data_IF_597928920233
#
_entry.id   IF_597928920233
#
_cell.length_a   1.000
_cell.length_b   1.000
_cell.length_c   1.000
_cell.angle_alpha   90.00
_cell.angle_beta   90.00
_cell.angle_gamma   90.00
#
_symmetry.space_group_name_H-M   'P 1'
#
loop_
_entity.id
_entity.type
_entity.pdbx_description
1 polymer ?
#
# COMPACT_ATOMS: atom_id res chain seq x y z
N UNK A 1 11.90 -23.48 12.41
CA UNK A 1 11.62 -22.81 11.05
C UNK A 1 10.30 -21.99 11.07
N UNK A 2 10.40 -20.26 10.54
CA UNK A 2 9.09 -20.14 10.04
C UNK A 2 8.49 -20.47 9.09
N UNK A 3 7.00 -20.53 9.03
CA UNK A 3 6.72 -21.16 7.84
C UNK A 3 5.32 -19.90 7.80
N UNK A 4 4.91 -19.87 6.17
CA UNK A 4 3.55 -19.26 5.76
C UNK A 4 2.53 -19.14 7.06
N UNK A 5 2.34 -20.23 7.53
CA UNK A 5 1.33 -20.81 8.69
C UNK A 5 1.29 -20.30 9.79
N UNK A 6 3.00 -19.66 10.09
CA UNK A 6 2.93 -19.15 11.42
C UNK A 6 2.66 -17.86 11.75
N UNK A 7 1.52 -17.80 13.05
CA UNK A 7 1.23 -16.98 13.18
C UNK A 7 2.15 -15.13 13.69
N UNK A 8 1.22 -14.37 13.09
CA UNK A 8 1.77 -13.06 13.20
C UNK A 8 2.36 -12.89 14.51
N UNK A 9 1.73 -13.38 15.58
CA UNK A 9 2.01 -12.65 17.35
C UNK A 9 3.47 -13.27 17.47
N UNK A 10 4.42 -14.41 16.84
CA UNK A 10 5.93 -14.53 16.84
C UNK A 10 6.61 -13.65 16.30
N UNK A 11 6.11 -12.46 15.28
CA UNK A 11 6.62 -11.21 14.36
C UNK A 11 6.90 -10.66 16.02
N UNK A 12 8.78 -10.13 15.62
CA UNK A 12 9.30 -8.61 17.00
C UNK A 12 8.39 -7.96 16.79
N UNK A 13 7.76 -7.38 18.15
CA UNK A 13 6.75 -6.37 18.13
C UNK A 13 5.17 -6.27 18.06
N UNK A 14 4.91 -7.53 17.69
CA UNK A 14 3.30 -8.29 17.45
C UNK A 14 2.91 -8.70 19.09
N UNK A 15 2.42 -8.27 20.30
CA UNK A 15 1.81 -8.77 20.88
C UNK A 15 0.26 -8.84 21.14
N UNK A 16 0.09 -10.15 21.63
CA UNK A 16 -1.82 -10.38 21.86
C UNK A 16 -2.31 -9.39 21.19
N UNK A 17 -2.47 -7.96 22.28
CA UNK A 17 -3.35 -7.07 21.70
C UNK A 17 -3.62 -6.59 19.86
N UNK A 18 -1.92 -6.45 19.71
CA UNK A 18 -2.01 -6.52 18.29
C UNK A 18 -2.50 -7.19 17.13
N UNK A 19 -2.16 -8.71 17.49
CA UNK A 19 -2.45 -9.47 17.02
C UNK A 19 -3.70 -9.67 16.86
N UNK A 20 -4.67 -9.49 17.66
CA UNK A 20 -6.18 -9.65 18.20
C UNK A 20 -6.90 -8.67 17.20
N UNK A 21 -5.61 -7.31 16.70
CA UNK A 21 -5.91 -5.89 16.15
C UNK A 21 -6.03 -6.33 14.36
N UNK A 22 -4.94 -7.31 14.26
CA UNK A 22 -4.52 -7.75 12.99
C UNK A 22 -5.18 -8.74 12.33
N UNK A 23 -5.81 -9.84 13.35
CA UNK A 23 -7.24 -10.02 12.73
C UNK A 23 -8.67 -10.08 12.43
N UNK A 24 -8.81 -8.55 12.86
CA UNK A 24 -9.86 -8.04 12.17
C UNK A 24 -9.49 -7.48 11.43
N UNK A 25 -8.10 -7.28 10.70
CA UNK A 25 -7.74 -6.88 9.13
C UNK A 25 -7.67 -8.45 8.03
N UNK A 26 -8.02 -9.58 8.94
CA UNK A 26 -8.17 -11.12 8.48
C UNK A 26 -7.05 -11.47 8.08
N UNK A 27 -5.57 -10.59 9.46
CA UNK A 27 -4.43 -10.99 8.92
C UNK A 27 -3.90 -12.06 10.61
N UNK A 28 -3.55 -13.30 10.14
CA UNK A 28 -3.55 -14.48 11.30
C UNK A 28 -2.49 -15.14 11.20
N UNK A 29 -1.41 -15.39 9.73
CA UNK A 29 -0.53 -16.08 9.98
C UNK A 29 0.50 -14.86 8.77
N UNK A 30 1.82 -15.65 8.53
CA UNK A 30 2.90 -14.24 7.87
C UNK A 30 2.53 -14.51 6.76
N UNK A 31 1.84 -15.89 5.80
CA UNK A 31 1.07 -15.83 4.40
C UNK A 31 0.01 -14.46 4.48
N UNK A 32 -0.48 -14.80 5.22
CA UNK A 32 -2.27 -13.48 5.08
C UNK A 32 -0.72 -12.02 5.35
N UNK A 33 0.03 -11.85 6.19
CA UNK A 33 0.38 -10.47 6.63
C UNK A 33 1.29 -10.36 5.28
N UNK A 34 1.61 -11.35 4.73
CA UNK A 34 2.74 -10.54 3.19
C UNK A 34 1.33 -10.37 2.16
N UNK A 35 0.60 -11.47 1.80
CA UNK A 35 -0.66 -11.36 0.77
C UNK A 35 -1.26 -9.70 0.94
N UNK A 36 -1.22 -9.19 2.37
CA UNK A 36 -1.72 -7.93 2.49
C UNK A 36 -1.13 -6.43 1.51
N UNK A 37 -1.75 -6.47 0.73
CA UNK A 37 -1.18 -5.56 -0.09
C UNK A 37 -1.39 -4.57 0.36
N UNK A 38 -0.17 -2.92 0.20
CA UNK A 38 -0.45 -1.77 0.30
C UNK A 38 -1.85 -1.24 -0.57
N UNK A 39 -2.44 -0.44 0.17
CA UNK A 39 -3.71 0.54 -0.97
C UNK A 39 -3.10 1.34 -1.83
N UNK A 40 -1.90 2.00 -1.82
CA UNK A 40 -1.18 3.02 -2.35
C UNK A 40 0.36 3.26 -1.72
N UNK A 41 0.22 4.33 -2.29
CA UNK A 41 2.24 4.77 -2.33
C UNK A 41 2.54 5.98 -2.26
N UNK A 42 3.02 6.61 -1.17
CA UNK A 42 3.88 7.97 -0.99
C UNK A 42 5.26 7.71 -1.35
N UNK A 43 5.59 8.57 -2.85
CA UNK A 43 6.56 8.74 -3.21
C UNK A 43 7.87 9.54 -2.19
N UNK A 44 8.91 9.15 -1.45
CA UNK A 44 9.48 10.17 -0.79
C UNK A 44 10.71 10.41 -1.31
N UNK A 45 10.94 9.98 -2.46
CA UNK A 45 12.19 9.80 -3.18
C UNK A 45 12.96 11.46 -3.94
N UNK A 46 11.78 12.26 -4.22
CA UNK A 46 12.34 13.45 -4.58
C UNK A 46 12.15 14.27 -3.30
N UNK A 47 13.90 14.91 -3.18
CA UNK A 47 14.30 15.60 -2.40
C UNK A 47 13.72 17.06 -3.19
N UNK A 48 13.39 18.40 -2.59
CA UNK A 48 13.74 19.59 -3.22
C UNK A 48 14.28 20.54 -2.14
N UNK A 49 14.78 21.51 -3.25
CA UNK A 49 14.99 22.42 -2.50
C UNK A 49 13.98 23.59 -1.77
N UNK A 50 14.17 24.34 -0.31
CA UNK A 50 13.20 24.86 0.09
C UNK A 50 12.55 26.09 -0.07
N UNK A 51 12.81 26.50 -1.68
CA UNK A 51 13.16 27.66 -2.52
C UNK A 51 11.58 27.33 -3.38
N UNK A 52 11.65 26.31 -3.61
CA UNK A 52 10.48 25.57 -4.84
C UNK A 52 9.36 24.92 -3.52
N UNK A 53 9.46 24.38 -2.91
CA UNK A 53 8.28 24.20 -2.36
C UNK A 53 6.67 25.45 -2.15
N UNK A 54 6.11 24.36 -2.48
CA UNK A 54 4.45 24.50 -2.61
C UNK A 54 3.85 24.35 -1.35
N UNK A 55 2.93 25.47 -0.56
CA UNK A 55 1.64 24.95 0.44
C UNK A 55 0.88 23.70 -0.09
N UNK A 56 0.65 23.27 0.76
CA UNK A 56 -0.14 21.88 0.57
C UNK A 56 0.12 20.48 0.03
N UNK A 57 1.89 20.74 -0.64
CA UNK A 57 2.00 19.18 -0.74
C UNK A 57 3.00 18.48 0.17
N UNK A 58 3.27 17.53 -0.06
CA UNK A 58 4.12 16.72 0.74
C UNK A 58 5.59 16.51 0.37
N UNK A 59 6.43 16.64 0.74
CA UNK A 59 7.51 16.14 0.00
C UNK A 59 9.02 16.40 1.13
N UNK A 60 9.65 15.62 0.42
CA UNK A 60 11.16 15.55 1.21
C UNK A 60 12.10 16.32 0.91
N UNK A 61 12.72 16.82 2.11
CA UNK A 61 13.62 18.08 2.11
C UNK A 61 14.85 17.83 2.94
N UNK A 62 15.99 17.98 2.42
CA UNK A 62 17.14 17.75 2.88
C UNK A 62 17.76 19.40 3.43
N UNK A 63 18.23 19.25 4.74
CA UNK A 63 19.11 20.57 5.15
C UNK A 63 19.70 20.28 6.80
N UNK A 64 20.60 21.86 6.75
CA UNK A 64 20.47 21.61 8.14
C UNK A 64 20.25 22.47 9.61
N UNK A 65 20.13 21.62 10.28
CA UNK A 65 19.46 22.57 11.40
C UNK A 65 19.86 23.60 11.94
N UNK A 66 19.55 24.77 11.62
CA UNK A 66 19.80 25.99 12.48
C UNK A 66 19.86 26.67 13.79
N UNK A 67 19.08 25.55 14.36
CA UNK A 67 19.12 26.24 15.70
C UNK A 67 18.38 25.01 16.56
N UNK A 68 19.05 24.80 17.55
CA UNK A 68 18.59 23.67 18.73
C UNK A 68 16.88 23.82 18.92
N UNK A 69 16.25 22.55 18.82
CA UNK A 69 15.02 22.86 19.52
C UNK A 69 14.03 23.50 20.80
N UNK A 70 13.82 24.25 20.59
CA UNK A 70 12.89 25.16 21.49
C UNK A 70 11.87 24.65 21.76
N UNK A 71 12.03 24.51 23.13
CA UNK A 71 10.08 24.30 23.77
C UNK A 71 10.04 25.02 24.56
N UNK A 72 8.29 25.52 24.37
CA UNK A 72 7.35 25.98 24.54
C UNK A 72 6.08 25.26 25.67
N UNK A 73 5.58 25.22 26.51
CA UNK A 73 4.09 25.17 27.40
C UNK A 73 3.04 26.01 26.79
N UNK A 74 2.35 25.24 26.34
CA UNK A 74 0.77 26.47 26.21
C UNK A 74 -0.64 25.94 27.12
N UNK A 75 -1.10 26.80 26.95
CA UNK A 75 -2.30 26.33 27.74
C UNK A 75 -2.98 25.15 27.21
N UNK A 76 -3.06 24.29 28.39
CA UNK A 76 -3.99 23.25 28.22
C UNK A 76 -2.83 22.21 27.55
N UNK A 77 -1.65 22.29 28.55
CA UNK A 77 -0.72 20.83 28.95
C UNK A 77 0.17 20.87 27.76
N UNK A 78 -0.20 21.21 26.81
CA UNK A 78 0.48 20.91 25.61
C UNK A 78 1.70 21.16 25.28
N UNK A 79 3.02 20.74 24.72
CA UNK A 79 3.93 21.43 24.04
C UNK A 79 4.52 21.33 23.01
N UNK A 80 5.01 22.49 22.46
CA UNK A 80 5.43 23.22 21.15
C UNK A 80 6.57 23.11 20.63
N UNK A 81 7.71 22.36 20.36
CA UNK A 81 8.92 22.31 19.47
C UNK A 81 9.11 23.17 18.64
N UNK A 82 9.99 23.97 18.37
CA UNK A 82 10.11 24.80 17.14
C UNK A 82 11.60 24.85 16.84
N UNK A 83 11.90 24.28 15.67
CA UNK A 83 13.21 24.66 15.12
C UNK A 83 13.49 25.24 13.64
N UNK A 84 14.22 25.69 12.70
CA UNK A 84 14.90 26.11 11.83
C UNK A 84 15.36 25.15 11.02
N UNK A 85 14.99 25.04 9.63
CA UNK A 85 16.12 24.39 8.84
C UNK A 85 16.76 24.90 7.79
N UNK A 86 17.78 24.58 7.22
CA UNK A 86 18.36 26.03 6.12
C UNK A 86 19.14 24.77 4.93
N UNK A 87 18.85 25.38 4.39
CA UNK A 87 19.77 24.86 2.48
C UNK A 87 20.07 26.24 2.18
N UNK A 88 20.79 25.81 0.77
CA UNK A 88 21.63 26.55 0.07
C UNK A 88 20.32 27.61 -0.68
N UNK A 89 19.43 27.12 -0.64
CA UNK A 89 17.96 28.39 -1.59
C UNK A 89 17.03 28.99 0.04
N UNK A 90 16.96 28.28 0.61
CA UNK A 90 16.15 29.39 1.73
C UNK A 90 15.82 28.46 3.22
N UNK A 91 14.84 28.78 3.97
CA UNK A 91 14.92 28.55 5.24
C UNK A 91 13.56 28.17 5.42
N UNK A 92 13.87 26.97 6.19
CA UNK A 92 11.67 26.28 6.92
C UNK A 92 11.23 25.69 8.26
N UNK A 93 10.64 26.32 8.68
CA UNK A 93 10.28 26.20 10.12
C UNK A 93 9.90 25.16 10.28
N UNK A 94 10.24 24.31 11.18
CA UNK A 94 9.55 22.87 11.58
C UNK A 94 8.84 22.96 13.20
N UNK A 95 7.94 22.65 13.38
CA UNK A 95 6.78 22.52 14.41
C UNK A 95 6.79 20.84 14.52
N UNK A 96 6.81 21.11 15.96
CA UNK A 96 6.87 19.64 16.49
C UNK A 96 5.64 19.57 17.79
N UNK A 97 4.21 18.79 17.79
CA UNK A 97 3.61 19.01 18.41
C UNK A 97 3.75 17.88 19.85
N UNK A 98 3.52 17.69 21.25
CA UNK A 98 3.89 17.08 22.02
C UNK A 98 5.21 15.74 21.89
N UNK A 99 6.31 16.08 21.81
CA UNK A 99 7.88 15.42 21.19
C UNK A 99 8.58 15.83 22.00
N UNK A 100 7.87 15.57 23.20
CA UNK A 100 9.21 16.00 24.35
C UNK A 100 10.20 14.96 24.74
N UNK A 101 9.84 14.27 23.91
CA UNK A 101 10.93 12.88 24.19
C UNK A 101 11.72 12.80 22.92
N UNK A 102 11.57 13.78 22.16
CA UNK A 102 12.68 13.64 21.07
C UNK A 102 13.20 15.24 20.99
N UNK A 103 13.21 15.76 22.00
CA UNK A 103 14.66 16.83 22.06
C UNK A 103 15.75 16.34 21.89
N UNK A 104 16.12 15.83 22.03
CA UNK A 104 17.78 15.31 21.81
C UNK A 104 17.85 14.45 20.65
N UNK A 105 17.12 14.51 19.85
CA UNK A 105 16.69 13.30 18.74
C UNK A 105 17.35 14.76 17.29
N UNK A 106 17.66 16.07 17.55
CA UNK A 106 17.93 17.11 16.59
C UNK A 106 18.38 17.95 17.21
N UNK A 107 20.25 18.59 16.96
CA UNK A 107 21.19 19.68 17.37
C UNK A 107 21.37 20.40 15.76
N UNK A 108 21.47 21.45 16.76
CA UNK A 108 22.00 22.34 15.70
C UNK A 108 23.42 21.84 15.13
N UNK A 109 23.14 22.09 13.72
CA UNK A 109 24.37 21.68 13.08
C UNK A 109 23.82 19.96 12.22
N UNK A 110 22.89 19.56 12.90
CA UNK A 110 22.81 17.90 12.28
C UNK A 110 22.31 18.10 10.78
N UNK A 111 22.47 17.40 9.84
CA UNK A 111 21.66 17.19 8.50
C UNK A 111 20.83 16.15 7.97
N UNK A 112 19.90 16.57 8.06
CA UNK A 112 18.62 15.64 8.15
C UNK A 112 17.59 15.55 6.98
N UNK A 113 17.06 14.74 6.66
CA UNK A 113 16.24 14.47 5.52
C UNK A 113 14.42 14.50 6.25
N UNK A 114 13.95 15.59 6.23
CA UNK A 114 12.66 15.97 6.80
C UNK A 114 11.86 15.60 5.49
N UNK A 115 10.58 14.99 5.83
CA UNK A 115 9.36 14.54 4.98
C UNK A 115 8.18 15.10 6.40
N UNK A 116 7.38 16.15 5.49
CA UNK A 116 6.15 16.66 6.22
C UNK A 116 5.55 17.50 5.25
N UNK A 117 4.05 17.67 5.16
CA UNK A 117 3.13 18.55 4.57
C UNK A 117 3.80 19.94 4.77
N UNK A 118 3.70 20.30 3.27
CA UNK A 118 4.26 22.21 3.61
C UNK A 118 2.93 23.37 3.62
N UNK A 119 3.22 24.09 4.71
CA UNK A 119 1.70 25.00 5.05
C UNK A 119 2.45 25.94 4.98
N UNK A 120 2.01 27.39 5.07
CA UNK A 120 2.36 28.14 4.66
C UNK A 120 1.30 29.05 5.88
N UNK A 121 2.46 29.51 7.04
CA UNK A 121 2.44 30.33 8.23
C UNK A 121 3.10 31.88 8.21
N UNK A 122 1.94 32.73 7.67
CA UNK A 122 2.42 34.77 7.65
C UNK A 122 3.75 34.37 6.62
N UNK A 123 3.44 34.12 5.78
CA UNK A 123 4.60 34.20 4.53
C UNK A 123 5.74 33.43 4.68
N UNK A 124 5.66 32.36 5.86
CA UNK A 124 7.01 31.56 6.02
C UNK A 124 6.25 30.22 5.80
N UNK A 125 7.34 29.34 5.13
CA UNK A 125 6.94 27.80 5.00
C UNK A 125 7.13 27.24 6.26
N UNK A 126 6.10 26.50 6.86
CA UNK A 126 6.82 25.27 7.43
C UNK A 126 5.92 23.92 7.47
N UNK A 127 6.64 22.94 8.38
CA UNK A 127 6.40 21.52 8.33
C UNK A 127 5.87 21.40 9.66
N UNK A 128 4.32 20.93 10.22
CA UNK A 128 4.14 20.58 11.08
C UNK A 128 4.34 18.94 11.06
N UNK A 129 5.07 18.68 12.77
CA UNK A 129 4.93 16.91 12.61
C UNK A 129 6.03 16.19 11.36
N UNK A 130 7.35 17.23 10.75
CA UNK A 130 7.77 16.49 9.85
C UNK A 130 8.41 14.81 10.36
N UNK A 131 8.50 13.39 10.04
CA UNK A 131 8.89 12.89 10.27
C UNK A 131 10.66 13.42 9.62
N UNK A 132 11.76 12.69 10.07
CA UNK A 132 13.23 12.83 10.06
C UNK A 132 13.79 11.68 10.33
N UNK A 133 15.18 12.22 9.24
CA UNK A 133 16.34 10.91 9.48
C UNK A 133 17.61 11.59 9.48
N UNK A 134 18.64 11.35 10.24
CA UNK A 134 19.96 12.06 9.89
C UNK A 134 20.26 11.48 8.17
N UNK A 135 21.07 12.16 7.75
CA UNK A 135 21.35 11.61 6.36
C UNK A 135 22.68 10.68 6.49
N UNK A 136 22.42 9.55 5.42
CA UNK A 136 23.11 8.66 5.43
C UNK A 136 21.95 7.36 6.19
N UNK A 137 21.21 7.34 7.02
CA UNK A 137 20.75 6.53 7.94
C UNK A 137 19.22 6.41 7.51
N UNK A 138 18.48 6.84 6.80
CA UNK A 138 17.77 6.95 5.93
C UNK A 138 16.72 5.09 5.82
N UNK A 139 15.47 5.33 6.70
CA UNK A 139 14.74 3.90 6.28
C UNK A 139 13.44 4.29 5.81
N UNK A 140 13.14 5.71 6.01
CA UNK A 140 11.62 5.74 5.72
C UNK A 140 11.63 7.20 4.78
N UNK A 141 12.54 8.02 4.95
CA UNK A 141 12.87 8.79 3.82
C UNK A 141 13.58 8.45 2.55
N UNK A 142 13.41 9.28 0.92
CA UNK A 142 14.24 9.05 0.56
C UNK A 142 14.11 7.51 -0.57
N UNK A 143 12.88 7.18 -0.33
CA UNK A 143 11.91 5.79 -0.25
C UNK A 143 10.65 5.78 -0.99
N UNK A 144 10.34 4.85 -1.92
CA UNK A 144 8.93 4.93 -2.13
C UNK A 144 8.09 3.97 -0.86
N UNK A 145 7.18 4.53 0.05
CA UNK A 145 6.60 4.03 0.99
C UNK A 145 5.31 3.50 1.31
N UNK A 146 5.12 1.90 1.47
CA UNK A 146 3.55 1.66 0.95
C UNK A 146 2.83 2.57 2.16
N UNK A 147 1.33 2.69 1.89
CA UNK A 147 0.04 2.93 2.71
C UNK A 147 -0.63 1.68 2.83
N UNK A 148 -0.95 0.96 3.72
CA UNK A 148 -1.80 0.08 4.17
C UNK A 148 -2.82 0.88 5.00
N UNK A 149 -4.12 0.26 4.43
CA UNK A 149 -5.26 0.12 5.31
C UNK A 149 -5.02 -0.47 6.83
N UNK A 150 -5.88 0.16 7.70
CA UNK A 150 -5.23 0.19 9.35
C UNK A 150 -6.73 -0.20 10.10
N UNK A 151 -6.58 -0.22 10.93
CA UNK A 151 -7.53 -0.31 12.06
C UNK A 151 -7.83 -0.02 13.24
N UNK A 152 -8.25 0.36 14.34
CA UNK A 152 -7.75 0.95 15.79
C UNK A 152 -6.96 -0.43 16.34
N UNK A 153 -5.56 0.26 17.25
CA UNK A 153 -4.49 -0.57 17.65
C UNK A 153 -3.67 -0.67 16.56
N UNK A 154 -3.53 -0.61 14.78
CA UNK A 154 -2.81 -0.67 14.18
C UNK A 154 -2.13 0.40 13.91
N UNK A 155 -0.85 0.63 13.64
CA UNK A 155 -0.12 2.01 12.92
C UNK A 155 0.41 1.66 11.65
N UNK A 156 0.42 2.39 11.14
CA UNK A 156 1.06 2.69 9.67
C UNK A 156 2.60 1.97 9.60
N UNK A 157 3.63 2.19 11.17
CA UNK A 157 5.13 2.03 10.78
C UNK A 157 4.70 0.80 11.75
N UNK A 158 3.48 0.11 12.53
CA UNK A 158 3.80 -1.05 12.66
C UNK A 158 3.90 -2.31 11.38
N UNK A 159 2.76 -1.87 10.68
CA UNK A 159 2.04 -3.14 9.41
C UNK A 159 3.81 -2.74 8.46
N UNK A 160 4.37 -1.55 8.00
CA UNK A 160 5.97 -1.69 7.55
C UNK A 160 7.28 -2.44 8.08
N UNK A 161 7.06 -2.26 9.11
CA UNK A 161 7.71 -3.25 9.94
C UNK A 161 7.48 -4.42 9.97
N UNK A 162 6.02 -5.23 10.03
CA UNK A 162 5.69 -6.67 10.26
C UNK A 162 6.11 -6.63 8.55
N UNK A 163 5.39 -6.20 8.28
CA UNK A 163 5.30 -6.47 6.33
C UNK A 163 7.07 -6.85 6.18
N UNK A 164 7.92 -5.92 6.43
CA UNK A 164 9.38 -6.52 6.53
C UNK A 164 10.06 -7.72 6.98
N UNK A 165 9.67 -8.00 8.04
CA UNK A 165 9.98 -9.23 8.61
C UNK A 165 8.84 -10.56 8.06
N UNK A 166 8.10 -9.96 7.67
CA UNK A 166 7.26 -11.28 7.12
C UNK A 166 8.04 -11.60 5.83
N UNK A 167 8.19 -10.75 5.19
CA UNK A 167 9.07 -10.78 4.06
C UNK A 167 10.34 -11.67 4.35
N UNK A 168 11.57 -10.90 4.99
CA UNK A 168 12.34 -11.37 5.41
C UNK A 168 12.65 -13.12 6.28
N UNK A 169 11.47 -13.45 6.86
CA UNK A 169 11.17 -14.73 7.26
C UNK A 169 10.26 -15.65 5.78
N UNK A 170 9.63 -15.33 4.68
CA UNK A 170 8.78 -15.87 4.25
C UNK A 170 9.78 -16.05 2.63
N UNK A 171 10.48 -15.48 2.55
CA UNK A 171 11.42 -15.30 1.28
C UNK A 171 11.68 -16.02 0.31
N UNK A 172 12.13 -17.35 1.00
CA UNK A 172 12.47 -18.36 0.34
C UNK A 172 11.46 -19.66 0.42
N UNK A 173 10.25 -18.93 0.75
CA UNK A 173 8.90 -19.91 1.01
C UNK A 173 7.90 -19.86 -0.35
N UNK A 174 7.39 -19.27 -0.21
CA UNK A 174 6.89 -18.16 -1.51
C UNK A 174 6.56 -18.92 -2.89
N UNK A 175 5.47 -19.62 -2.85
CA UNK A 175 5.85 -20.90 -3.95
C UNK A 175 5.00 -19.65 -5.27
N UNK A 176 5.73 -19.99 -6.31
CA UNK A 176 5.70 -19.69 -7.62
C UNK A 176 4.09 -20.41 -8.13
N UNK A 177 3.13 -20.02 -8.47
CA UNK A 177 1.77 -21.18 -8.99
C UNK A 177 2.17 -20.64 -10.42
N UNK A 178 2.79 -19.71 -11.26
CA UNK A 178 2.70 -19.63 -12.81
C UNK A 178 3.56 -20.82 -13.19
N UNK A 179 3.56 -21.76 -14.22
CA UNK A 179 4.32 -22.61 -14.70
C UNK A 179 5.28 -21.59 -15.69
N UNK A 180 6.61 -22.00 -15.45
CA UNK A 180 7.39 -20.96 -15.78
C UNK A 180 7.75 -20.67 -18.00
N UNK A 181 6.79 -21.96 -18.01
CA UNK A 181 6.50 -21.20 -19.76
C UNK A 181 5.38 -19.79 -19.62
N UNK A 182 4.53 -20.03 -18.79
CA UNK A 182 3.34 -18.70 -19.11
C UNK A 182 3.98 -17.66 -18.37
N UNK A 183 4.70 -17.68 -17.10
CA UNK A 183 5.71 -16.70 -16.53
C UNK A 183 7.13 -16.27 -17.75
N UNK A 184 7.02 -16.90 -18.78
CA UNK A 184 8.31 -16.73 -19.70
C UNK A 184 7.77 -15.93 -20.64
N UNK A 185 6.55 -16.94 -21.23
CA UNK A 185 5.63 -16.04 -22.44
C UNK A 185 5.10 -14.80 -22.31
N UNK A 186 4.74 -14.24 -21.13
CA UNK A 186 3.93 -13.66 -20.85
C UNK A 186 5.09 -12.31 -20.36
N UNK A 187 6.40 -12.17 -19.74
CA UNK A 187 7.86 -11.86 -19.49
C UNK A 187 7.60 -11.00 -17.95
N UNK A 188 6.34 -11.56 -17.32
CA UNK A 188 6.12 -11.54 -16.09
C UNK A 188 7.83 -12.12 -15.37
N UNK A 189 8.00 -11.43 -13.54
CA UNK A 189 9.05 -11.43 -12.93
C UNK A 189 9.04 -12.54 -12.10
N UNK A 190 9.57 -12.73 -11.38
CA UNK A 190 9.40 -13.89 -10.15
C UNK A 190 8.60 -13.70 -8.68
N UNK A 191 7.97 -14.28 -8.29
CA UNK A 191 6.91 -14.51 -7.33
C UNK A 191 8.04 -13.24 -6.18
N UNK A 192 9.25 -13.38 -5.86
CA UNK A 192 10.07 -12.87 -4.75
C UNK A 192 9.98 -11.53 -5.13
N UNK A 193 10.27 -11.31 -6.34
CA UNK A 193 10.65 -9.88 -6.63
C UNK A 193 9.53 -9.32 -6.99
N UNK A 194 7.99 -10.02 -7.25
CA UNK A 194 6.61 -9.33 -7.05
C UNK A 194 6.30 -9.00 -5.25
N UNK A 195 6.66 -10.31 -4.83
CA UNK A 195 6.04 -9.60 -3.08
C UNK A 195 6.98 -9.04 -2.92
N UNK A 196 8.70 -9.15 -2.71
CA UNK A 196 9.24 -7.48 -2.54
C UNK A 196 8.77 -5.80 -3.31
N UNK A 197 8.61 -5.75 -4.49
CA UNK A 197 8.46 -4.58 -5.22
C UNK A 197 7.10 -4.07 -4.77
N UNK A 198 6.23 -4.88 -4.70
CA UNK A 198 4.99 -4.47 -3.90
C UNK A 198 4.81 -3.73 -2.62
N UNK A 199 5.65 -4.45 -1.64
CA UNK A 199 5.58 -4.19 -0.73
C UNK A 199 6.76 -2.82 -0.29
N UNK A 200 7.64 -2.96 -1.05
CA UNK A 200 8.69 -1.98 -0.49
C UNK A 200 9.22 -1.36 -1.79
N UNK A 201 8.73 -0.94 -2.94
CA UNK A 201 9.12 -0.57 -4.52
C UNK A 201 10.54 -0.09 -4.33
N UNK A 202 11.65 -0.55 -5.23
CA UNK A 202 13.14 -0.02 -5.61
C UNK A 202 12.71 1.42 -6.28
N UNK A 203 11.94 1.23 -7.27
CA UNK A 203 11.83 2.53 -8.09
C UNK A 203 10.04 2.34 -8.32
N UNK A 204 9.14 3.36 -9.14
CA UNK A 204 8.00 3.42 -9.60
C UNK A 204 8.13 2.02 -11.13
N UNK A 205 8.96 1.85 -11.64
CA UNK A 205 8.85 0.51 -12.17
C UNK A 205 9.05 -0.30 -11.99
N UNK A 206 9.90 -0.54 -10.92
CA UNK A 206 10.10 -2.13 -10.17
C UNK A 206 8.70 -2.20 -9.41
N UNK A 207 7.73 -1.55 -9.29
CA UNK A 207 6.14 -0.91 -8.99
C UNK A 207 5.64 -1.92 -9.92
N UNK A 208 5.00 -1.48 -10.84
CA UNK A 208 4.36 -2.05 -12.18
C UNK A 208 5.19 -2.87 -12.43
N UNK A 209 6.06 -3.60 -12.22
CA UNK A 209 6.25 -4.53 -13.08
C UNK A 209 5.81 -5.94 -11.56
N UNK A 210 5.65 -5.69 -10.63
CA UNK A 210 6.13 -6.36 -9.52
C UNK A 210 3.99 -6.40 -9.43
N UNK A 211 3.16 -5.30 -9.81
CA UNK A 211 1.90 -4.72 -9.99
C UNK A 211 1.53 -5.62 -11.04
N UNK A 212 1.94 -6.09 -12.26
CA UNK A 212 1.60 -6.51 -13.10
C UNK A 212 1.95 -8.15 -13.07
N UNK A 213 2.59 -8.78 -12.21
CA UNK A 213 2.59 -10.13 -12.38
C UNK A 213 1.82 -10.80 -10.94
N UNK A 214 1.69 -9.34 -10.06
CA UNK A 214 0.34 -10.18 -9.47
C UNK A 214 -1.02 -9.72 -9.80
N UNK A 215 -1.78 -8.87 -10.75
CA UNK A 215 -2.70 -9.11 -11.00
C UNK A 215 -3.03 -9.75 -11.99
N UNK A 216 -2.02 -10.63 -12.74
CA UNK A 216 -1.96 -11.28 -13.28
C UNK A 216 -1.83 -12.98 -12.95
N UNK A 217 -1.41 -12.99 -12.01
CA UNK A 217 -1.69 -14.31 -11.25
C UNK A 217 -3.36 -14.46 -10.60
N UNK A 218 -3.68 -13.12 -10.08
CA UNK A 218 -4.92 -13.33 -9.78
C UNK A 218 -6.06 -13.86 -10.88
N UNK A 219 -5.43 -13.13 -11.82
CA UNK A 219 -6.69 -13.17 -13.08
C UNK A 219 -6.29 -14.67 -13.76
N UNK A 220 -5.49 -15.61 -14.06
CA UNK A 220 -4.87 -17.09 -14.00
C UNK A 220 -5.64 -17.52 -13.55
N UNK A 221 -5.12 -17.56 -12.11
CA UNK A 221 -5.76 -18.17 -11.19
C UNK A 221 -7.31 -18.54 -10.94
N UNK A 222 -8.34 -16.81 -11.23
CA UNK A 222 -9.54 -17.02 -11.65
C UNK A 222 -10.06 -18.02 -12.80
N UNK A 223 -9.40 -17.48 -13.69
CA UNK A 223 -10.03 -18.15 -15.41
C UNK A 223 -9.68 -19.59 -14.88
N UNK A 224 -8.36 -20.39 -14.59
CA UNK A 224 -8.51 -21.50 -14.30
C UNK A 224 -9.49 -21.96 -13.60
N UNK A 225 -9.89 -21.87 -12.69
CA UNK A 225 -11.29 -21.96 -11.52
C UNK A 225 -12.04 -22.25 -12.49
N UNK A 226 -12.63 -20.97 -12.73
CA UNK A 226 -13.84 -20.94 -13.74
C UNK A 226 -13.85 -21.94 -14.94
N UNK A 227 -12.90 -22.05 -15.29
CA UNK A 227 -12.47 -23.20 -16.57
C UNK A 227 -12.91 -24.96 -15.69
N UNK A 228 -12.66 -24.79 -15.02
CA UNK A 228 -12.58 -25.99 -14.08
C UNK A 228 -14.31 -26.27 -13.60
N UNK A 229 -14.35 -25.25 -13.01
CA UNK A 229 -16.05 -25.34 -12.95
C UNK A 229 -17.09 -25.96 -13.99
N UNK A 230 -16.51 -25.03 -14.94
CA UNK A 230 -17.09 -25.26 -16.44
C UNK A 230 -16.86 -27.04 -17.07
N UNK A 231 -16.14 -27.52 -16.69
CA UNK A 231 -15.46 -28.52 -17.59
C UNK A 231 -16.62 -29.57 -16.08
N UNK A 232 -15.99 -29.76 -14.75
CA UNK A 232 -17.26 -30.23 -13.80
C UNK A 232 -18.89 -30.33 -14.58
N UNK A 233 -19.32 -29.07 -14.86
CA UNK A 233 -20.38 -28.68 -15.34
C UNK A 233 -20.88 -29.50 -16.41
N UNK A 234 -19.97 -29.89 -17.40
CA UNK A 234 -20.09 -30.39 -18.81
C UNK A 234 -20.04 -31.76 -18.71
N UNK A 235 -19.34 -32.36 -17.65
CA UNK A 235 -19.32 -33.82 -17.26
C UNK A 235 -20.50 -34.40 -16.28
N UNK A 236 -21.23 -33.72 -15.89
CA UNK A 236 -23.01 -33.82 -15.49
C UNK A 236 -23.74 -33.76 -16.47
N UNK A 237 -24.18 -35.16 -16.61
CA UNK A 237 -25.03 -35.19 -17.75
C UNK A 237 -26.32 -35.11 -17.61
N UNK A 238 -26.76 -33.43 -17.93
CA UNK A 238 -28.07 -32.97 -17.47
C UNK A 238 -28.72 -33.86 -18.34
N UNK A 239 -30.39 -33.66 -17.67
CA UNK A 239 -31.65 -34.01 -18.19
C UNK A 239 -31.92 -34.20 -19.59
N UNK A 240 -31.45 -34.83 -20.85
CA UNK A 240 -31.92 -34.93 -21.91
C UNK A 240 -33.14 -33.65 -22.74
N UNK A 241 -32.71 -32.84 -22.72
CA UNK A 241 -33.75 -31.78 -23.07
C UNK A 241 -34.15 -32.32 -24.28
N UNK A 242 -35.78 -32.78 -24.70
CA UNK A 242 -36.39 -33.43 -25.38
C UNK A 242 -36.13 -32.12 -26.71
N UNK A 243 -35.88 -32.21 -27.84
CA UNK A 243 -35.73 -30.83 -28.80
C UNK A 243 -37.49 -30.90 -29.24
N UNK A 244 -37.72 -29.91 -28.72
CA UNK A 244 -39.28 -29.53 -29.16
C UNK A 244 -39.38 -28.73 -30.02
N UNK A 245 -40.19 -28.99 -31.49
CA UNK A 245 -41.01 -28.49 -32.22
C UNK A 245 -40.71 -26.99 -31.62
N UNK A 246 -40.32 -25.89 -32.53
CA UNK A 246 -40.66 -24.41 -32.64
C UNK A 246 -41.86 -23.86 -33.07
N UNK A 247 -41.95 -24.87 -33.43
CA UNK A 247 -43.50 -24.53 -34.60
C UNK A 247 -44.51 -23.67 -33.93
N UNK A 248 -45.03 -24.74 -32.68
CA UNK A 248 -46.06 -23.92 -31.92
C UNK A 248 -46.10 -22.88 -31.04
N UNK A 249 -44.47 -22.24 -31.03
CA UNK A 249 -44.01 -21.28 -30.28
C UNK A 249 -43.84 -19.72 -31.41
N UNK A 250 -43.47 -20.19 -32.49
CA UNK A 250 -44.06 -19.47 -33.86
C UNK A 250 -44.93 -18.58 -34.36
N UNK A 251 -46.15 -19.95 -34.32
CA UNK A 251 -47.84 -19.75 -34.60
C UNK A 251 -48.18 -19.02 -33.09
N UNK A 252 -48.01 -19.36 -31.68
CA UNK A 252 -47.97 -18.52 -31.15
C UNK A 252 -47.57 -16.90 -30.73
N UNK A 253 -46.39 -16.25 -31.39
CA UNK A 253 -45.92 -15.13 -31.26
C UNK A 253 -46.60 -14.99 -32.90
N UNK A 254 -47.21 -15.18 -34.11
CA UNK A 254 -47.70 -14.31 -34.76
C UNK A 254 -49.05 -14.53 -34.23
N UNK A 255 -49.90 -15.00 -33.30
CA UNK A 255 -50.92 -14.54 -32.79
C UNK A 255 -51.08 -13.74 -31.82
N UNK A 256 -49.67 -13.43 -31.24
CA UNK A 256 -49.81 -12.48 -29.88
C UNK A 256 -49.40 -10.72 -30.64
N UNK A 257 -48.19 -11.17 -31.62
CA UNK A 257 -47.98 -9.76 -32.45
C UNK A 257 -49.06 -8.97 -33.45
N UNK A 258 -49.64 -10.23 -33.96
CA UNK A 258 -50.89 -9.61 -35.39
C UNK A 258 -52.02 -8.87 -35.26
N UNK A 259 -52.51 -9.14 -34.04
CA UNK A 259 -53.84 -8.42 -33.35
C UNK A 259 -53.64 -6.69 -33.39
N UNK A 260 -51.98 -6.50 -33.35
CA UNK A 260 -51.91 -5.05 -32.78
C UNK A 260 -51.53 -4.20 -34.54
N UNK A 261 -51.43 -5.03 -35.42
CA UNK A 261 -50.82 -4.76 -36.62
C UNK A 261 -52.64 -3.87 -37.23
N UNK A 262 -53.18 -4.78 -36.86
CA UNK A 262 -55.10 -4.42 -37.55
C UNK A 262 -55.36 -3.25 -37.02
N UNK A 263 -55.04 -3.07 -36.01
CA UNK A 263 -55.82 -1.42 -35.45
C UNK A 263 -55.46 -0.29 -35.36
N UNK A 264 -53.94 -0.13 -36.66
CA UNK A 264 -53.88 1.01 -36.89
C UNK A 264 -53.81 1.11 -38.67
N UNK A 265 -55.23 1.55 -38.83
CA UNK A 265 -54.89 2.49 -40.67
C UNK A 265 -56.64 3.13 -40.27
#
# INVERSE_FOLDING_TARGET
MADLGTNVRYIKGIGEARAAALEKLGITTLGDLIAYFPRGYEDRTQVRPIRELTAGESVCVRGMVAADLTAYRISGGRTIAKTRVVDDSGSLDLVFFNMEHRRDALHQGDVCVFFGKVEDNLRRKQMINPLFEPEGRQQVTGRIMPIYPLTAGVTQGLMVRAARQGLDACRELLPDVLPDEVRQAHKLCYVNYAYENIHFPASPEALEVARRRLVFEELFLLTCGLQLLRQRRRDVAGPACRRMSMEPFYLSLIHISEPTRLGMI
#
